data_IF_267615771632
#
_entry.id   IF_267615771632
#
_cell.length_a   1.000
_cell.length_b   1.000
_cell.length_c   1.000
_cell.angle_alpha   90.00
_cell.angle_beta   90.00
_cell.angle_gamma   90.00
#
_symmetry.space_group_name_H-M   'P 1'
#
loop_
_entity.id
_entity.type
_entity.pdbx_description
1 polymer ?
#
# COMPACT_ATOMS: atom_id res chain seq x y z
N UNK A 1 23.25 17.60 19.17
CA UNK A 1 22.91 16.23 18.50
C UNK A 1 22.38 16.42 16.67
N UNK A 2 22.99 15.51 16.24
CA UNK A 2 22.83 16.15 15.11
C UNK A 2 21.12 14.92 14.70
N UNK A 3 20.45 15.93 14.33
CA UNK A 3 19.25 15.60 13.60
C UNK A 3 19.46 14.76 12.59
N UNK A 4 18.87 13.84 12.29
CA UNK A 4 18.65 12.31 11.25
C UNK A 4 16.91 12.90 10.98
N UNK A 5 17.42 13.02 9.61
CA UNK A 5 15.71 13.32 8.88
C UNK A 5 15.99 11.84 7.60
N UNK A 6 14.67 11.72 6.81
CA UNK A 6 14.82 10.59 6.03
C UNK A 6 13.19 10.52 5.19
N UNK A 7 13.27 10.02 4.27
CA UNK A 7 12.56 9.07 3.83
C UNK A 7 12.54 7.34 3.49
N UNK A 8 11.46 7.10 4.03
CA UNK A 8 11.64 5.32 3.34
C UNK A 8 10.54 4.66 2.51
N UNK A 9 11.18 3.96 1.21
CA UNK A 9 9.83 3.75 0.71
C UNK A 9 10.42 1.78 0.21
N UNK A 10 9.79 1.30 0.08
CA UNK A 10 9.40 -0.47 0.03
C UNK A 10 8.23 -1.05 -0.82
N UNK A 11 8.63 -1.20 -1.68
CA UNK A 11 7.83 -2.68 -2.80
C UNK A 11 6.69 -3.51 -1.68
N UNK A 12 5.05 -3.44 -1.36
CA UNK A 12 4.56 -4.33 -0.43
C UNK A 12 3.44 -4.54 -1.43
N UNK A 13 2.73 -5.64 -1.10
CA UNK A 13 1.65 -6.54 -1.42
C UNK A 13 0.14 -5.98 -0.71
N UNK A 14 -0.64 -5.34 -0.69
CA UNK A 14 -2.26 -5.36 -0.41
C UNK A 14 -3.14 -5.83 -1.17
N UNK A 15 -2.60 -6.62 -2.42
CA UNK A 15 -3.91 -6.91 -3.78
C UNK A 15 -5.17 -7.64 -2.77
N UNK A 16 -5.21 -8.14 -1.62
CA UNK A 16 -6.28 -8.83 -0.82
C UNK A 16 -7.33 -7.69 -0.79
N UNK A 17 -6.70 -6.36 0.08
CA UNK A 17 -7.87 -5.74 0.50
C UNK A 17 -8.08 -4.06 -0.47
N UNK A 18 -7.37 -4.78 -1.89
CA UNK A 18 -7.76 -4.06 -2.87
C UNK A 18 -8.59 -3.98 -3.83
N UNK A 19 -10.15 -5.45 -3.69
CA UNK A 19 -11.41 -5.79 -4.18
C UNK A 19 -12.35 -5.62 -2.82
N UNK A 20 -12.03 -4.85 -1.83
CA UNK A 20 -12.80 -5.84 -0.63
C UNK A 20 -13.91 -4.38 -0.17
N UNK A 21 -13.89 -3.31 -1.16
CA UNK A 21 -14.52 -2.36 -0.30
C UNK A 21 -16.13 -2.80 -1.16
N UNK A 22 -17.18 -2.52 -0.03
CA UNK A 22 -18.30 -2.87 0.41
C UNK A 22 -19.09 -1.63 0.44
N UNK A 23 -20.43 -1.21 0.01
CA UNK A 23 -21.53 -0.26 -0.37
C UNK A 23 -22.54 -1.21 1.23
N UNK A 24 -22.62 -0.54 2.17
CA UNK A 24 -23.88 -0.79 3.32
C UNK A 24 -24.71 0.57 3.23
N UNK A 25 -26.45 0.44 3.20
CA UNK A 25 -27.19 0.72 3.57
C UNK A 25 -27.98 0.95 4.60
N UNK A 26 -27.73 2.12 5.20
CA UNK A 26 -28.06 2.67 6.88
C UNK A 26 -28.70 3.61 6.55
N UNK A 27 -30.42 3.48 7.03
CA UNK A 27 -31.07 4.50 7.24
C UNK A 27 -31.95 4.85 5.65
N UNK A 28 -31.31 4.10 4.81
CA UNK A 28 -31.80 4.70 3.15
C UNK A 28 -30.26 5.25 2.59
N UNK A 29 -29.28 5.61 3.44
CA UNK A 29 -27.99 6.19 2.81
C UNK A 29 -27.02 5.02 2.74
N UNK A 30 -26.43 5.51 1.41
CA UNK A 30 -25.35 4.34 0.93
C UNK A 30 -23.89 4.58 1.32
N UNK A 31 -23.18 4.01 2.05
CA UNK A 31 -21.72 4.27 3.07
C UNK A 31 -21.28 3.22 1.96
N UNK A 32 -20.12 3.94 1.71
CA UNK A 32 -18.79 2.78 1.10
C UNK A 32 -18.09 2.47 2.61
N UNK A 33 -17.98 1.31 2.99
CA UNK A 33 -17.30 0.53 3.84
C UNK A 33 -15.90 -0.54 3.38
N UNK A 34 -14.35 -0.40 3.87
CA UNK A 34 -13.82 -0.97 3.81
C UNK A 34 -14.00 -2.07 5.04
N UNK A 35 -14.12 -3.55 4.89
CA UNK A 35 -13.39 -4.63 5.55
C UNK A 35 -12.23 -4.41 6.38
N UNK A 36 -10.99 -3.86 5.38
CA UNK A 36 -9.62 -3.46 6.07
C UNK A 36 -9.57 -2.73 6.39
N UNK A 37 -10.30 -1.41 7.35
CA UNK A 37 -10.36 -0.41 7.86
C UNK A 37 -11.20 -1.23 9.09
N UNK A 38 -12.55 -1.79 9.23
CA UNK A 38 -12.22 -2.59 10.18
C UNK A 38 -11.75 -3.20 10.97
N UNK A 39 -11.17 -3.71 10.12
CA UNK A 39 -9.78 -5.21 10.64
C UNK A 39 -8.90 -4.40 11.19
N UNK A 40 -8.50 -2.96 10.44
CA UNK A 40 -7.86 -2.17 11.38
C UNK A 40 -7.89 -1.95 12.76
N UNK A 41 -8.87 -1.25 13.25
CA UNK A 41 -9.89 -0.84 14.49
C UNK A 41 -9.47 -1.96 15.10
N UNK A 42 -9.97 -3.55 14.76
CA UNK A 42 -9.50 -4.15 15.53
C UNK A 42 -8.38 -4.92 15.98
N UNK A 43 -7.30 -4.99 15.00
CA UNK A 43 -5.72 -4.95 15.08
C UNK A 43 -4.92 -3.98 15.83
N UNK A 44 -5.64 -3.01 16.34
CA UNK A 44 -5.03 -1.28 16.86
C UNK A 44 -5.30 -2.29 18.82
N UNK A 45 -6.37 -3.38 18.90
CA UNK A 45 -6.25 -3.96 19.99
C UNK A 45 -5.20 -5.20 19.87
N UNK A 46 -5.22 -6.04 19.34
CA UNK A 46 -4.32 -7.31 19.28
C UNK A 46 -2.98 -6.69 19.39
N UNK A 47 -2.57 -5.68 18.42
CA UNK A 47 -0.70 -5.14 18.61
C UNK A 47 -0.60 -4.47 19.73
N UNK A 48 -1.85 -3.59 20.23
CA UNK A 48 -1.71 -3.12 21.24
C UNK A 48 -1.33 -4.24 22.79
N UNK A 49 -1.97 -4.73 23.04
CA UNK A 49 -1.87 -6.50 23.38
C UNK A 49 -1.03 -6.69 23.30
N UNK A 50 0.03 -6.91 22.20
CA UNK A 50 1.39 -7.42 22.31
C UNK A 50 2.26 -6.87 22.70
N UNK A 51 2.06 -5.84 22.29
CA UNK A 51 3.27 -4.64 22.85
C UNK A 51 3.36 -4.55 24.54
N UNK A 52 2.25 -4.40 24.86
CA UNK A 52 2.35 -4.36 26.42
C UNK A 52 2.62 -5.86 26.82
N UNK A 53 2.42 -7.13 26.40
CA UNK A 53 3.02 -8.39 27.10
C UNK A 53 4.75 -8.38 27.00
N UNK A 54 4.73 -7.81 25.80
CA UNK A 54 6.44 -7.42 25.79
C UNK A 54 7.11 -6.50 26.39
N UNK A 55 6.54 -5.71 27.08
CA UNK A 55 6.83 -4.62 28.07
C UNK A 55 6.61 -5.26 29.12
N UNK A 56 6.18 -6.50 29.59
CA UNK A 56 5.92 -6.76 31.05
C UNK A 56 6.58 -7.71 31.22
N UNK A 57 7.25 -8.41 30.40
CA UNK A 57 8.26 -9.58 30.10
C UNK A 57 9.52 -8.82 29.92
N UNK A 58 9.58 -8.02 29.66
CA UNK A 58 11.05 -6.98 29.79
C UNK A 58 11.32 -6.58 31.07
N UNK A 59 10.14 -6.17 32.47
CA UNK A 59 9.72 -5.63 33.64
C UNK A 59 9.31 -4.20 32.90
N UNK A 60 8.82 -3.72 32.31
CA UNK A 60 8.33 -2.66 32.14
C UNK A 60 6.87 -2.38 32.38
N UNK A 61 6.72 -1.48 33.10
CA UNK A 61 4.87 -1.51 33.82
C UNK A 61 4.08 -0.56 32.50
N UNK A 62 5.19 0.26 32.29
CA UNK A 62 4.45 1.34 30.94
C UNK A 62 4.13 0.77 30.03
N UNK A 63 2.62 1.28 29.35
CA UNK A 63 1.99 1.17 28.41
C UNK A 63 2.21 1.94 27.35
N UNK A 64 2.07 1.34 26.30
CA UNK A 64 2.24 2.50 24.80
C UNK A 64 0.46 3.07 24.55
N UNK A 65 0.55 4.18 24.42
CA UNK A 65 -0.48 5.02 23.98
C UNK A 65 -1.10 4.35 22.41
N UNK A 66 -2.42 3.85 22.69
CA UNK A 66 -3.53 3.18 22.00
C UNK A 66 -3.30 3.84 20.00
N UNK A 67 -2.56 5.06 20.38
CA UNK A 67 -2.65 6.05 19.10
C UNK A 67 -0.91 6.20 18.85
N UNK A 68 -0.28 5.20 19.57
CA UNK A 68 1.20 5.33 19.09
C UNK A 68 1.33 4.83 17.76
N UNK A 69 2.56 5.37 17.26
CA UNK A 69 2.53 4.84 15.87
C UNK A 69 3.22 3.46 15.67
N UNK A 70 3.90 3.14 16.39
CA UNK A 70 4.64 1.81 16.81
C UNK A 70 3.57 0.61 17.49
N UNK A 71 1.82 1.15 17.01
CA UNK A 71 1.02 0.43 17.45
C UNK A 71 -0.09 0.52 15.82
N UNK A 72 -0.04 1.85 15.75
CA UNK A 72 -1.23 2.00 14.71
C UNK A 72 -0.59 1.19 13.14
N UNK A 73 1.20 1.66 12.62
CA UNK A 73 2.01 0.97 11.52
C UNK A 73 1.71 0.09 11.44
N UNK A 74 2.16 -0.90 12.35
CA UNK A 74 1.91 -2.44 12.27
C UNK A 74 0.39 -2.88 12.16
N UNK A 75 -0.64 -2.28 13.08
CA UNK A 75 -2.33 -2.64 12.37
C UNK A 75 -2.41 -2.24 11.14
N UNK A 76 -1.94 -1.45 10.85
CA UNK A 76 -2.67 -0.65 9.63
C UNK A 76 -1.95 -1.73 8.15
N UNK A 77 -0.87 -1.62 8.47
CA UNK A 77 -0.30 -2.72 7.50
C UNK A 77 -0.60 -4.41 7.55
N UNK A 78 -0.95 -4.78 8.71
CA UNK A 78 -1.96 -6.00 8.97
C UNK A 78 -3.27 -6.17 8.75
N UNK A 79 -4.16 -5.11 8.22
CA UNK A 79 -5.45 -4.94 7.99
C UNK A 79 -5.20 -4.66 6.28
N UNK A 80 -4.47 -3.90 5.90
CA UNK A 80 -4.31 -4.18 4.24
C UNK A 80 -3.50 -4.78 3.11
N UNK A 81 -2.29 -5.77 4.02
CA UNK A 81 -2.29 -6.97 3.35
C UNK A 81 -3.16 -8.05 3.53
N UNK A 82 -3.91 -7.78 4.54
CA UNK A 82 -4.76 -9.02 5.09
C UNK A 82 -3.58 -10.10 6.01
N UNK A 83 -2.97 -10.17 6.68
CA UNK A 83 -1.57 -10.52 7.65
C UNK A 83 -2.55 -10.32 8.85
N UNK A 84 -2.80 -11.89 9.62
CA UNK A 84 -3.04 -11.56 11.20
C UNK A 84 -2.11 -10.90 11.95
N UNK A 85 -2.64 -9.78 12.60
CA UNK A 85 -2.47 -9.22 13.52
C UNK A 85 -1.66 -9.44 14.64
N UNK A 86 -1.81 -10.83 14.87
CA UNK A 86 -1.27 -12.05 15.91
C UNK A 86 -0.01 -12.52 15.98
N UNK A 87 0.49 -12.51 14.49
CA UNK A 87 1.83 -13.11 14.06
C UNK A 87 2.42 -12.11 12.78
N UNK A 88 1.99 -10.62 12.69
CA UNK A 88 2.36 -9.37 12.11
C UNK A 88 3.68 -8.94 12.26
N UNK A 89 4.66 -8.20 11.84
CA UNK A 89 5.90 -7.52 11.97
C UNK A 89 5.26 -6.46 12.56
N UNK A 90 6.01 -6.06 14.08
CA UNK A 90 6.03 -5.03 15.18
C UNK A 90 7.05 -3.52 14.60
N UNK A 91 7.12 -3.94 13.18
CA UNK A 91 8.56 -3.08 13.04
C UNK A 91 7.25 -2.04 12.23
N UNK A 92 8.16 -0.50 12.16
CA UNK A 92 7.47 0.48 11.50
C UNK A 92 7.91 0.82 10.43
N UNK A 93 9.32 0.12 9.73
CA UNK A 93 9.89 -0.02 8.45
C UNK A 93 9.66 -1.47 8.29
N UNK A 94 9.07 -2.07 7.59
CA UNK A 94 9.10 -3.25 6.68
C UNK A 94 10.25 -3.71 6.42
N UNK A 95 10.86 -4.80 6.16
CA UNK A 95 12.30 -5.15 6.25
C UNK A 95 12.54 -6.04 4.40
N UNK A 96 11.73 -6.20 4.02
CA UNK A 96 11.44 -7.42 3.69
C UNK A 96 10.48 -7.08 1.71
N UNK A 97 11.54 -6.66 0.87
CA UNK A 97 10.51 -6.34 -0.23
C UNK A 97 9.89 -7.25 -0.85
N UNK A 98 8.34 -6.83 -1.32
CA UNK A 98 7.63 -8.05 -2.24
C UNK A 98 7.77 -7.18 -3.63
N UNK A 99 7.75 -8.72 -4.38
CA UNK A 99 7.88 -7.80 -5.98
C UNK A 99 6.59 -7.39 -6.50
N UNK A 100 6.71 -6.21 -7.45
CA UNK A 100 6.28 -5.98 -8.33
C UNK A 100 6.18 -6.59 -9.29
N UNK A 101 4.89 -6.82 -10.40
CA UNK A 101 5.14 -7.54 -11.42
C UNK A 101 4.75 -7.13 -12.75
N UNK A 102 4.89 -7.44 -13.86
CA UNK A 102 4.12 -7.27 -14.68
C UNK A 102 4.13 -8.48 -15.95
N UNK A 103 3.00 -8.73 -16.50
CA UNK A 103 2.64 -10.04 -17.36
C UNK A 103 2.29 -9.82 -18.65
N UNK A 104 3.36 -10.09 -19.53
CA UNK A 104 2.93 -10.05 -20.99
C UNK A 104 2.41 -11.30 -21.68
N UNK A 105 1.67 -11.79 -22.27
CA UNK A 105 1.28 -12.52 -22.61
C UNK A 105 0.55 -12.64 -24.24
N UNK A 106 1.11 -12.92 -25.39
CA UNK A 106 0.73 -12.60 -26.62
C UNK A 106 0.81 -14.05 -27.35
N UNK A 107 0.73 -15.24 -26.81
CA UNK A 107 0.55 -16.15 -27.42
C UNK A 107 -1.26 -16.96 -28.15
N UNK A 108 -2.20 -15.70 -27.71
CA UNK A 108 -3.63 -15.86 -28.33
C UNK A 108 -3.67 -16.08 -29.46
N UNK A 109 -2.76 -15.17 -30.28
CA UNK A 109 -2.98 -15.23 -31.66
C UNK A 109 -2.66 -16.47 -32.47
N UNK A 110 -2.10 -17.51 -31.76
CA UNK A 110 -1.92 -18.70 -31.97
C UNK A 110 -2.68 -19.86 -32.00
N UNK A 111 -3.70 -19.28 -31.82
CA UNK A 111 -4.52 -20.75 -30.94
C UNK A 111 -5.55 -20.65 -32.37
N UNK A 112 -6.02 -21.82 -32.40
CA UNK A 112 -6.98 -22.45 -33.90
C UNK A 112 -8.35 -21.48 -33.45
N UNK A 113 -8.63 -20.71 -34.89
CA UNK A 113 -9.34 -19.84 -35.03
C UNK A 113 -9.17 -18.59 -34.82
N UNK A 114 -8.60 -17.88 -33.47
CA UNK A 114 -7.79 -17.03 -33.84
C UNK A 114 -7.20 -16.49 -34.75
N UNK A 115 -5.99 -17.17 -34.90
CA UNK A 115 -4.92 -17.25 -35.44
C UNK A 115 -5.24 -16.72 -37.48
N UNK A 116 -6.43 -16.89 -37.52
CA UNK A 116 -6.89 -16.67 -38.91
C UNK A 116 -7.37 -15.33 -39.07
N UNK A 117 -8.00 -14.57 -38.32
CA UNK A 117 -8.40 -13.24 -38.16
C UNK A 117 -7.35 -12.08 -37.41
N UNK A 118 -6.99 -12.83 -36.26
CA UNK A 118 -5.45 -12.07 -35.90
C UNK A 118 -4.38 -12.05 -36.03
N UNK A 119 -3.63 -11.07 -36.20
CA UNK A 119 -2.14 -11.03 -36.39
C UNK A 119 -1.48 -11.07 -35.27
N UNK A 120 -2.04 -10.12 -34.04
CA UNK A 120 -1.44 -10.15 -32.95
C UNK A 120 -2.55 -9.90 -31.42
N UNK A 121 -2.94 -10.67 -30.80
CA UNK A 121 -3.48 -10.37 -29.34
C UNK A 121 -2.62 -10.52 -28.10
N UNK A 122 -2.33 -9.46 -27.61
CA UNK A 122 -1.86 -9.11 -26.42
C UNK A 122 -2.09 -9.13 -25.04
N UNK A 123 -2.19 -9.66 -24.45
CA UNK A 123 -2.99 -9.53 -22.85
C UNK A 123 -1.89 -8.88 -22.20
N UNK A 124 -2.34 -7.89 -21.35
CA UNK A 124 -1.17 -7.21 -20.31
C UNK A 124 -1.93 -7.02 -18.53
N UNK A 125 -1.05 -7.57 -17.68
CA UNK A 125 -1.42 -7.18 -16.19
C UNK A 125 0.00 -6.55 -15.93
N UNK A 126 -0.58 -5.47 -14.75
CA UNK A 126 0.55 -5.05 -14.25
C UNK A 126 -0.18 -4.60 -12.66
N UNK A 127 0.62 -5.50 -12.10
CA UNK A 127 0.89 -4.55 -10.37
C UNK A 127 1.84 -4.14 -9.69
N UNK A 128 1.47 -3.34 -9.16
CA UNK A 128 2.77 -2.47 -8.36
C UNK A 128 1.77 -1.72 -6.69
N UNK A 129 2.60 -2.02 -6.05
CA UNK A 129 2.52 -1.66 -4.74
C UNK A 129 3.73 -0.74 -4.15
N UNK A 130 4.27 0.00 -3.12
CA UNK A 130 4.70 0.61 -2.26
C UNK A 130 4.07 1.52 -1.16
N UNK A 131 4.72 0.58 -0.39
CA UNK A 131 4.65 1.44 1.40
C UNK A 131 6.10 2.55 1.50
N UNK A 132 5.52 4.03 1.85
CA UNK A 132 6.24 5.22 1.96
C UNK A 132 5.79 5.68 3.31
N UNK A 133 7.00 5.93 4.21
CA UNK A 133 7.46 6.63 4.99
C UNK A 133 8.04 7.96 4.83
N UNK A 134 6.94 9.20 4.71
CA UNK A 134 7.47 10.57 4.14
C UNK A 134 7.91 11.28 5.43
N UNK A 135 9.16 11.60 5.36
CA UNK A 135 9.52 12.86 6.36
C UNK A 135 9.67 11.47 7.36
N UNK A 136 9.96 11.14 8.22
CA UNK A 136 10.98 10.68 9.52
C UNK A 136 11.88 11.16 9.85
N UNK A 137 11.87 11.79 11.11
CA UNK A 137 12.72 12.14 12.30
C UNK A 137 13.29 11.54 13.37
N UNK A 138 14.52 11.80 13.82
CA UNK A 138 14.87 11.15 14.82
C UNK A 138 14.36 11.44 16.11
N UNK A 139 13.65 11.03 17.09
CA UNK A 139 13.31 11.33 18.54
C UNK A 139 14.63 12.77 19.22
N UNK A 140 14.51 13.53 19.41
CA UNK A 140 15.60 14.40 20.10
C UNK A 140 15.45 14.02 21.64
N UNK A 141 14.58 13.53 22.11
CA UNK A 141 14.20 13.16 23.72
C UNK A 141 14.62 11.82 23.92
N UNK A 142 14.44 10.87 22.26
CA UNK A 142 14.97 9.58 22.82
C UNK A 142 16.51 9.21 22.71
N UNK A 143 17.22 10.34 22.09
CA UNK A 143 18.57 10.56 21.71
C UNK A 143 19.07 11.39 22.77
N UNK A 144 18.65 12.29 23.67
CA UNK A 144 19.39 13.09 24.59
C UNK A 144 19.38 12.04 26.02
N UNK A 145 17.97 11.19 26.01
CA UNK A 145 17.90 9.96 27.19
C UNK A 145 19.12 9.01 26.94
N UNK A 146 19.57 9.08 25.68
CA UNK A 146 20.41 7.53 25.30
C UNK A 146 21.39 7.99 25.44
N UNK A 147 21.94 9.33 24.96
CA UNK A 147 23.51 9.69 25.27
C UNK A 147 23.42 10.23 26.92
N UNK A 148 22.33 10.19 27.97
CA UNK A 148 22.51 10.36 29.15
C UNK A 148 22.97 8.99 30.09
N UNK A 149 22.31 8.04 29.57
CA UNK A 149 22.32 6.55 30.53
C UNK A 149 23.39 5.79 29.89
N UNK A 150 24.08 6.11 28.74
CA UNK A 150 25.20 5.83 28.25
C UNK A 150 25.38 4.59 28.13
N UNK A 151 24.14 4.01 27.58
CA UNK A 151 23.29 2.33 27.07
C UNK A 151 22.74 2.16 25.71
N UNK A 152 23.83 1.83 25.11
CA UNK A 152 23.67 1.30 23.39
C UNK A 152 22.61 0.45 23.76
N UNK A 153 21.56 -0.08 23.82
CA UNK A 153 20.83 -1.34 23.86
C UNK A 153 20.40 -1.27 22.24
N UNK A 154 20.58 -2.41 21.60
CA UNK A 154 20.73 -2.50 20.16
C UNK A 154 19.17 -2.34 20.03
N UNK A 155 18.13 -2.20 20.66
CA UNK A 155 16.39 -2.71 21.05
C UNK A 155 15.76 -0.94 20.96
N UNK A 156 14.95 -1.29 19.90
CA UNK A 156 14.16 0.17 20.36
C UNK A 156 13.15 -0.05 21.34
N UNK A 157 12.93 -1.09 21.87
CA UNK A 157 11.99 -1.38 23.38
C UNK A 157 12.60 -1.21 24.65
N UNK A 158 13.89 -0.50 24.29
CA UNK A 158 14.56 0.24 25.79
C UNK A 158 13.32 1.34 26.11
N UNK A 159 13.10 0.91 27.08
CA UNK A 159 11.77 1.68 28.32
C UNK A 159 12.29 3.62 28.48
N UNK A 160 12.13 4.47 27.23
CA UNK A 160 12.53 5.52 27.29
C UNK A 160 10.96 6.17 27.98
N UNK A 161 10.83 6.32 29.16
CA UNK A 161 9.72 6.93 29.59
C UNK A 161 9.99 8.14 29.26
N UNK A 162 9.49 9.46 28.77
CA UNK A 162 8.73 10.45 29.06
C UNK A 162 8.41 10.62 30.36
N UNK A 163 9.21 11.69 31.30
CA UNK A 163 9.15 11.65 32.69
C UNK A 163 7.85 12.82 32.66
N UNK A 164 7.45 13.62 32.27
CA UNK A 164 6.23 14.65 31.73
C UNK A 164 4.96 13.07 31.39
N UNK A 165 4.93 12.80 30.73
CA UNK A 165 3.61 12.19 30.06
C UNK A 165 3.37 10.53 30.60
N UNK A 166 4.82 10.40 30.98
CA UNK A 166 4.57 8.43 31.28
C UNK A 166 4.31 7.85 30.15
N UNK A 167 4.63 8.39 28.90
CA UNK A 167 4.27 7.61 27.97
C UNK A 167 6.03 6.81 27.25
N UNK A 168 5.97 6.18 26.51
CA UNK A 168 7.25 5.64 25.64
C UNK A 168 7.74 6.84 24.34
N UNK A 169 8.95 7.23 24.67
CA UNK A 169 9.27 7.83 23.52
C UNK A 169 9.89 6.92 22.36
N UNK A 170 9.06 6.99 21.16
CA UNK A 170 9.69 6.38 19.84
C UNK A 170 10.92 6.88 19.53
N UNK A 171 11.91 5.81 18.71
CA UNK A 171 13.24 6.31 18.47
C UNK A 171 13.10 7.08 17.34
N UNK A 172 12.16 6.72 16.36
CA UNK A 172 11.40 7.75 15.13
C UNK A 172 10.40 8.64 15.35
N UNK A 173 10.24 9.43 14.56
CA UNK A 173 8.47 10.42 14.58
C UNK A 173 8.44 10.30 13.18
N UNK A 174 7.49 9.43 13.48
CA UNK A 174 6.43 9.42 11.67
C UNK A 174 5.23 10.57 11.78
N UNK A 175 4.96 11.42 10.86
CA UNK A 175 3.97 12.24 10.86
C UNK A 175 2.27 11.40 10.26
N UNK A 176 3.01 10.71 8.58
CA UNK A 176 1.97 9.70 8.29
C UNK A 176 3.07 8.66 7.22
N UNK A 177 2.15 7.75 7.28
CA UNK A 177 2.83 6.40 6.43
C UNK A 177 1.62 6.63 5.03
N UNK A 178 2.05 6.12 3.85
CA UNK A 178 0.85 5.57 3.22
C UNK A 178 1.28 4.29 2.30
N UNK A 179 0.01 3.79 1.26
CA UNK A 179 0.29 2.82 0.51
C UNK A 179 0.27 3.30 -0.89
N UNK A 180 1.18 3.70 -1.62
CA UNK A 180 0.26 3.46 -3.53
C UNK A 180 0.21 2.37 -3.82
N UNK A 181 -0.36 1.58 -4.26
CA UNK A 181 -1.00 0.85 -5.04
C UNK A 181 -1.89 0.98 -6.32
N UNK A 182 -1.14 -0.32 -7.35
CA UNK A 182 -1.52 0.73 -9.12
C UNK A 182 -1.75 -0.41 -9.67
N UNK A 183 -2.89 -0.81 -10.27
CA UNK A 183 -3.23 -1.86 -11.66
C UNK A 183 -3.06 -1.29 -12.92
N UNK A 184 -1.83 -1.52 -13.31
CA UNK A 184 -1.29 -0.14 -14.33
C UNK A 184 -1.06 -0.76 -16.00
N UNK A 185 -2.01 -1.75 -16.65
CA UNK A 185 -3.52 -1.89 -16.06
C UNK A 185 -3.69 -3.34 -15.24
N UNK A 186 -4.85 -3.14 -14.59
CA UNK A 186 -5.47 -4.20 -14.51
C UNK A 186 -6.14 -5.03 -15.33
N UNK A 187 -6.58 -5.16 -16.47
CA UNK A 187 -6.26 -5.52 -17.82
C UNK A 187 -5.92 -4.87 -19.14
N UNK A 188 -4.71 -5.08 -19.83
CA UNK A 188 -5.03 -4.59 -21.27
C UNK A 188 -5.24 -5.70 -22.13
N UNK A 189 -5.97 -5.63 -23.18
CA UNK A 189 -6.24 -6.19 -24.51
C UNK A 189 -5.63 -4.87 -25.57
N UNK A 190 -4.82 -5.80 -26.40
CA UNK A 190 -4.30 -5.24 -27.94
C UNK A 190 -4.10 -6.18 -28.61
N UNK A 191 -5.49 -5.97 -29.58
CA UNK A 191 -5.32 -6.82 -30.91
C UNK A 191 -5.16 -6.00 -32.31
N UNK A 192 -4.93 -6.98 -33.12
CA UNK A 192 -4.76 -6.16 -34.57
C UNK A 192 -5.18 -7.25 -35.40
N UNK A 193 -6.02 -7.40 -36.62
CA UNK A 193 -6.71 -8.23 -37.04
C UNK A 193 -5.49 -8.05 -38.57
N UNK A 194 -5.58 -9.03 -39.12
CA UNK A 194 -4.79 -9.24 -40.76
C UNK A 194 -5.06 -8.38 -41.35
N UNK A 195 -6.50 -7.47 -41.52
CA UNK A 195 -6.96 -6.87 -42.16
C UNK A 195 -6.58 -4.48 -41.90
N UNK A 196 -5.55 -4.80 -41.16
CA UNK A 196 -5.00 -4.10 -40.26
C UNK A 196 -6.00 -3.04 -39.55
N UNK A 197 -6.68 -3.80 -38.91
CA UNK A 197 -7.69 -3.03 -38.03
C UNK A 197 -6.88 -3.16 -36.87
N UNK A 198 -7.24 -2.25 -35.39
CA UNK A 198 -6.33 -2.75 -34.14
C UNK A 198 -7.80 -1.97 -33.16
N UNK A 199 -7.47 -2.87 -32.33
CA UNK A 199 -7.98 -2.22 -31.16
C UNK A 199 -7.19 -2.78 -29.75
N UNK A 200 -7.32 -1.45 -28.89
CA UNK A 200 -6.98 -1.71 -27.45
C UNK A 200 -8.17 -1.42 -26.40
N UNK A 201 -7.86 -2.04 -25.63
CA UNK A 201 -8.69 -2.20 -24.17
C UNK A 201 -7.78 -2.33 -22.95
N UNK A 202 -7.60 -0.83 -21.74
CA UNK A 202 -6.97 -0.81 -20.85
C UNK A 202 -8.22 -0.51 -19.74
N UNK A 203 -8.31 -1.44 -18.60
CA UNK A 203 -8.86 -0.83 -17.80
C UNK A 203 -7.70 -0.86 -16.32
N UNK A 204 -7.61 0.33 -15.59
CA UNK A 204 -6.84 1.04 -14.45
C UNK A 204 -7.27 1.32 -13.55
N UNK A 205 -6.72 0.98 -12.35
CA UNK A 205 -6.74 1.26 -11.14
C UNK A 205 -6.28 1.37 -10.41
N UNK A 206 -6.14 2.51 -9.70
CA UNK A 206 -5.22 2.92 -8.80
C UNK A 206 -6.06 3.25 -7.38
N UNK A 207 -5.17 2.48 -5.89
CA UNK A 207 -5.44 3.02 -5.07
C UNK A 207 -4.48 3.65 -4.14
N UNK A 208 -4.85 4.39 -3.40
CA UNK A 208 -3.88 5.55 -2.03
C UNK A 208 -4.55 5.55 -0.94
N UNK A 209 -3.58 4.46 -0.14
CA UNK A 209 -3.59 4.39 1.51
C UNK A 209 -2.78 5.70 2.24
N UNK A 210 -3.95 6.52 2.93
CA UNK A 210 -3.18 7.32 3.61
C UNK A 210 -3.41 7.16 5.33
N UNK A 211 -2.45 6.88 6.29
CA UNK A 211 -2.43 7.31 7.74
C UNK A 211 -2.04 8.20 8.37
N UNK A 212 -2.79 8.80 8.63
CA UNK A 212 -1.96 10.09 9.62
C UNK A 212 -1.90 9.62 11.17
N UNK A 213 -0.89 9.76 11.50
CA UNK A 213 -0.09 9.26 12.74
C UNK A 213 -0.52 9.65 13.70
N UNK A 214 -0.76 11.33 13.64
CA UNK A 214 -1.17 12.21 14.84
C UNK A 214 -2.81 12.54 15.31
N UNK A 215 -3.08 11.96 14.47
CA UNK A 215 -5.23 11.63 14.46
C UNK A 215 -5.91 10.51 14.29
N UNK A 216 -4.92 9.39 14.19
CA UNK A 216 -5.37 7.89 13.75
C UNK A 216 -6.25 8.25 12.68
N UNK A 217 -6.04 8.65 11.85
CA UNK A 217 -6.91 8.93 10.18
C UNK A 217 -6.75 8.24 9.26
N UNK A 218 -7.30 7.05 8.83
CA UNK A 218 -7.51 6.53 7.64
C UNK A 218 -7.65 7.27 6.19
N UNK A 219 -7.13 7.49 5.26
CA UNK A 219 -7.84 7.90 3.77
C UNK A 219 -7.62 7.24 2.77
N UNK A 220 -8.77 7.10 2.26
CA UNK A 220 -8.71 5.75 1.48
C UNK A 220 -9.21 6.95 -0.25
N UNK A 221 -8.14 6.70 -1.13
CA UNK A 221 -8.54 7.50 -2.30
C UNK A 221 -8.70 6.23 -3.58
N UNK A 222 -9.63 5.74 -4.22
CA UNK A 222 -9.84 4.98 -5.17
C UNK A 222 -9.63 5.62 -6.59
N UNK A 223 -9.03 5.57 -7.53
CA UNK A 223 -9.35 5.98 -9.18
C UNK A 223 -9.04 4.90 -9.79
N UNK A 224 -10.34 5.15 -11.14
CA UNK A 224 -10.50 3.66 -12.13
C UNK A 224 -10.96 4.43 -13.39
N UNK A 225 -10.31 4.06 -14.27
CA UNK A 225 -10.49 4.52 -15.61
C UNK A 225 -10.35 3.36 -16.68
N UNK A 226 -11.36 3.20 -17.57
CA UNK A 226 -11.59 2.17 -18.69
C UNK A 226 -10.55 3.44 -20.30
N UNK A 227 -9.95 2.72 -20.76
CA UNK A 227 -9.73 3.55 -22.11
C UNK A 227 -10.06 2.38 -23.53
N UNK A 228 -10.27 2.92 -24.33
CA UNK A 228 -10.58 2.21 -25.56
C UNK A 228 -10.13 2.83 -26.73
N UNK A 229 -8.66 2.59 -27.43
CA UNK A 229 -8.69 2.80 -28.84
C UNK A 229 -9.13 2.07 -30.03
N UNK A 230 -9.67 2.48 -31.38
CA UNK A 230 -9.20 2.34 -32.38
C UNK A 230 -8.83 2.85 -33.44
N UNK A 231 -8.30 1.76 -34.29
CA UNK A 231 -7.55 2.12 -35.10
C UNK A 231 -7.60 1.37 -36.81
N UNK A 232 -7.90 1.81 -37.96
CA UNK A 232 -7.61 0.93 -39.07
C UNK A 232 -6.84 2.07 -39.82
N UNK A 233 -5.74 1.11 -40.93
CA UNK A 233 -4.56 1.52 -41.36
C UNK A 233 -5.21 0.95 -42.78
N UNK A 234 -5.03 1.65 -43.99
CA UNK A 234 -5.56 1.08 -45.38
C UNK A 234 -4.17 2.00 -46.17
N UNK A 235 -3.40 1.06 -46.31
CA UNK A 235 -2.30 1.30 -47.85
C UNK A 235 -2.86 1.86 -48.65
N UNK A 236 -2.75 2.94 -49.35
CA UNK A 236 -3.30 3.11 -51.24
C UNK A 236 -4.58 3.76 -50.83
N UNK A 237 -4.92 4.70 -49.71
CA UNK A 237 -6.24 5.25 -49.94
C UNK A 237 -6.19 6.43 -50.95
N UNK A 238 -7.18 6.25 -52.09
CA UNK A 238 -7.05 7.11 -52.77
C UNK A 238 -7.66 8.49 -52.62
N UNK A 239 -7.59 9.35 -52.14
CA UNK A 239 -8.50 10.68 -51.81
C UNK A 239 -9.01 11.07 -53.02
N UNK A 240 -10.23 10.90 -52.98
CA UNK A 240 -11.36 11.59 -54.20
C UNK A 240 -11.10 13.05 -54.47
N UNK A 241 -9.64 14.01 -54.16
CA UNK A 241 -9.93 15.56 -53.79
C UNK A 241 -9.00 15.14 -55.17
N UNK A 242 -8.99 15.70 -56.62
CA UNK A 242 -8.36 16.03 -57.52
C UNK A 242 -7.50 17.75 -56.90
N UNK A 243 -6.35 17.56 -56.75
CA UNK A 243 -5.68 19.22 -56.24
C UNK A 243 -5.65 19.62 -57.91
#
# INVERSE_FOLDING_TARGET
>A
TPSRSGSYSISYLTIKSAFEAQTQTINGVEFETSPAFDQFKENIDVISGRLSNSLEASGISDRYDTISQDILVPAFLAAYTGENAENASMGVFPRIPIPNWRIDFAGLSKLPGLKDVFSSVNLTHGYRSIFNVNNYTNSLLYTEKMTLDNQLTDYPLASLTDSITGKLVPVYILNQVSILEQFAPLIGINIKTKTNLSASFNYKRDRNLALNLSNAQVTETQNSGVTFDFGWTKADLLLPFKT
#
